data_IF_370000498188
#
_entry.id   IF_370000498188
#
_cell.length_a   1.000
_cell.length_b   1.000
_cell.length_c   1.000
_cell.angle_alpha   90.00
_cell.angle_beta   90.00
_cell.angle_gamma   90.00
#
_symmetry.space_group_name_H-M   'P 1'
#
loop_
_entity.id
_entity.type
_entity.pdbx_description
1 polymer ?
#
# COMPACT_ATOMS: atom_id res chain seq x y z
N UNK A 1 -0.09 24.65 19.59
CA UNK A 1 -0.89 23.40 20.06
C UNK A 1 -1.75 22.82 19.04
N UNK A 2 -1.29 21.68 18.49
CA UNK A 2 -2.21 21.35 17.41
C UNK A 2 -2.94 19.75 18.29
N UNK A 3 -2.88 19.13 19.29
CA UNK A 3 -3.19 18.30 19.85
C UNK A 3 -3.76 19.07 21.15
N UNK A 4 -5.33 19.12 21.18
CA UNK A 4 -5.86 19.82 22.23
C UNK A 4 -6.12 18.66 23.41
N UNK A 5 -6.43 18.77 24.50
CA UNK A 5 -7.23 17.99 25.40
C UNK A 5 -8.26 17.44 25.34
N UNK A 6 -9.14 18.38 24.48
CA UNK A 6 -10.79 17.82 23.60
C UNK A 6 -10.39 16.61 23.01
N UNK A 7 -9.59 16.42 22.25
CA UNK A 7 -9.52 14.91 21.24
C UNK A 7 -9.37 14.18 21.54
N UNK A 8 -10.10 13.25 22.09
CA UNK A 8 -9.97 11.67 22.01
C UNK A 8 -9.32 10.68 20.92
N UNK A 9 -9.39 10.94 19.18
CA UNK A 9 -9.19 9.63 18.82
C UNK A 9 -8.90 10.62 17.41
N UNK A 10 -7.64 10.96 17.49
CA UNK A 10 -6.28 11.55 17.04
C UNK A 10 -5.46 10.49 16.49
N UNK A 11 -5.94 10.60 14.37
CA UNK A 11 -4.83 10.29 13.68
C UNK A 11 -3.48 10.54 13.17
N UNK A 12 -2.75 10.19 12.81
CA UNK A 12 -1.44 11.11 12.25
C UNK A 12 -1.71 10.27 10.86
N UNK A 13 -1.69 10.98 9.81
CA UNK A 13 -1.90 10.29 8.33
C UNK A 13 -0.53 10.81 7.56
N UNK A 14 -0.01 9.97 7.16
CA UNK A 14 1.52 10.27 6.68
C UNK A 14 1.26 9.82 5.03
N UNK A 15 1.72 10.33 4.24
CA UNK A 15 2.37 10.54 2.84
C UNK A 15 3.22 10.45 2.69
N UNK A 16 3.98 10.52 1.19
CA UNK A 16 5.52 10.51 0.44
C UNK A 16 6.06 11.45 0.95
N UNK A 17 5.81 12.60 1.23
CA UNK A 17 6.12 14.42 1.45
C UNK A 17 7.26 13.80 2.72
N UNK A 18 6.48 13.14 3.88
CA UNK A 18 7.43 12.47 5.03
C UNK A 18 8.27 11.82 4.41
N UNK A 19 8.33 10.85 3.50
CA UNK A 19 9.41 10.14 3.17
C UNK A 19 11.05 11.12 2.31
N UNK A 20 10.55 12.03 1.08
CA UNK A 20 10.74 12.75 1.11
C UNK A 20 11.35 13.78 1.42
N UNK A 21 11.45 14.27 2.61
CA UNK A 21 11.73 15.51 3.98
C UNK A 21 12.70 14.62 4.60
N UNK A 22 12.94 13.20 4.32
CA UNK A 22 13.93 12.63 5.20
C UNK A 22 13.30 12.33 6.90
N UNK A 23 12.21 12.14 7.24
CA UNK A 23 10.97 12.58 8.41
C UNK A 23 10.47 10.65 8.66
N UNK A 24 11.02 10.14 8.55
CA UNK A 24 10.42 8.77 8.33
C UNK A 24 11.12 8.39 9.69
N UNK A 25 12.03 8.43 10.81
CA UNK A 25 12.40 7.95 11.80
C UNK A 25 11.32 9.01 12.66
N UNK A 26 11.40 10.12 12.37
CA UNK A 26 10.45 11.13 13.32
C UNK A 26 8.87 10.22 13.25
N UNK A 27 8.18 9.68 12.43
CA UNK A 27 7.07 9.44 12.31
C UNK A 27 6.91 7.88 13.56
N UNK A 28 8.41 7.15 13.75
CA UNK A 28 8.06 6.20 14.64
C UNK A 28 8.34 7.04 15.86
N UNK A 29 9.26 7.74 16.27
CA UNK A 29 9.44 8.64 17.38
C UNK A 29 7.94 8.76 18.10
N UNK A 30 7.09 9.53 17.13
CA UNK A 30 5.94 10.20 17.33
C UNK A 30 4.91 9.60 17.59
N UNK A 31 4.99 8.40 17.29
CA UNK A 31 3.84 7.08 17.61
C UNK A 31 4.44 6.57 18.62
N UNK A 32 5.72 5.97 18.92
CA UNK A 32 6.14 5.72 20.57
C UNK A 32 5.92 6.55 21.59
N UNK A 33 5.82 8.08 21.18
CA UNK A 33 5.66 8.86 22.39
C UNK A 33 4.50 9.31 22.79
N UNK A 34 3.64 9.31 21.84
CA UNK A 34 2.23 9.33 21.85
C UNK A 34 1.24 8.40 21.81
N UNK A 35 1.90 6.94 21.64
CA UNK A 35 0.70 6.23 20.86
C UNK A 35 -0.36 6.59 20.08
N UNK A 36 -0.34 7.86 19.25
CA UNK A 36 -1.27 7.92 18.40
C UNK A 36 -1.42 7.18 17.15
N UNK A 37 -2.56 6.43 16.51
CA UNK A 37 -2.13 5.46 15.92
C UNK A 37 -1.84 6.20 13.95
N UNK A 38 -1.26 5.41 13.53
CA UNK A 38 -0.78 5.55 12.19
C UNK A 38 -1.14 5.45 10.87
N UNK A 39 -1.77 6.19 10.07
CA UNK A 39 -2.35 5.39 8.72
C UNK A 39 -1.73 5.80 7.66
N UNK A 40 -1.13 5.45 6.41
CA UNK A 40 -0.87 5.73 5.19
C UNK A 40 -2.02 6.02 3.92
N UNK A 41 -0.83 7.08 3.01
CA UNK A 41 -1.15 7.06 1.69
C UNK A 41 -0.88 5.86 1.32
N UNK A 42 -1.28 5.25 -0.04
CA UNK A 42 -0.94 4.28 -0.74
C UNK A 42 0.76 4.64 -0.85
N UNK A 43 1.01 5.46 -1.41
CA UNK A 43 2.72 6.20 -1.90
C UNK A 43 3.61 6.03 -0.37
N UNK A 44 2.97 5.69 0.67
CA UNK A 44 3.85 6.00 2.03
C UNK A 44 3.06 5.01 2.82
N UNK A 45 2.60 3.80 2.30
CA UNK A 45 2.70 2.54 2.99
C UNK A 45 3.62 2.35 3.65
N UNK A 46 5.24 2.32 3.10
CA UNK A 46 6.06 2.02 4.10
C UNK A 46 6.67 2.88 5.26
N UNK A 47 6.10 3.69 5.46
CA UNK A 47 6.16 4.77 6.77
C UNK A 47 5.75 4.13 7.85
N UNK A 48 4.45 3.43 7.61
CA UNK A 48 4.12 2.76 9.05
C UNK A 48 3.88 1.26 8.65
N UNK A 49 4.96 0.66 9.13
CA UNK A 49 5.35 -0.74 8.83
C UNK A 49 5.66 -1.77 10.14
N UNK A 50 5.74 -3.28 10.43
CA UNK A 50 5.04 -3.76 11.57
C UNK A 50 4.87 -3.46 12.32
N UNK A 51 4.73 -3.29 13.84
CA UNK A 51 4.31 -2.85 14.90
C UNK A 51 3.39 -1.18 14.54
N UNK A 52 3.68 -0.71 13.96
CA UNK A 52 2.94 -0.01 13.65
C UNK A 52 1.69 0.10 12.13
N UNK A 53 2.11 -0.51 11.67
CA UNK A 53 0.87 -1.36 10.58
C UNK A 53 -0.90 -1.34 11.07
N UNK A 54 -1.09 -0.63 10.30
CA UNK A 54 -2.63 -0.64 10.67
C UNK A 54 -3.41 -0.76 9.08
N UNK A 55 -2.93 -0.06 8.37
CA UNK A 55 -2.98 -0.08 6.59
C UNK A 55 -3.00 1.65 5.82
N UNK A 56 -3.58 1.51 4.79
CA UNK A 56 -3.40 2.56 4.15
C UNK A 56 -5.11 3.43 3.88
N UNK A 57 -5.58 4.27 3.66
CA UNK A 57 -6.65 4.83 3.54
C UNK A 57 -7.28 4.97 2.03
N UNK A 58 -8.08 5.30 1.81
CA UNK A 58 -8.68 5.69 0.54
C UNK A 58 -9.45 4.60 -0.19
N UNK A 59 -10.01 4.63 -1.76
CA UNK A 59 -10.71 3.70 -2.78
C UNK A 59 -10.18 2.58 -2.27
N UNK A 60 -9.09 1.49 -2.19
CA UNK A 60 -8.69 0.70 -2.16
C UNK A 60 -7.92 0.27 -0.96
N UNK A 61 -8.39 0.99 -0.16
CA UNK A 61 -7.76 0.97 1.56
C UNK A 61 -7.64 0.27 2.43
N UNK A 62 -7.32 0.00 3.06
CA UNK A 62 -7.84 -1.68 4.22
C UNK A 62 -8.78 -0.85 4.64
N UNK A 63 -10.21 -1.67 4.76
CA UNK A 63 -11.30 -1.84 6.01
C UNK A 63 -11.01 -0.81 7.61
N UNK A 64 -10.32 -1.62 7.78
CA UNK A 64 -9.68 -0.88 9.49
C UNK A 64 -9.95 0.30 9.11
N UNK A 65 -8.37 0.88 8.29
CA UNK A 65 -7.98 2.00 7.95
C UNK A 65 -9.08 3.23 7.78
N UNK A 66 -9.80 2.74 6.99
CA UNK A 66 -11.23 3.77 6.45
C UNK A 66 -11.92 3.67 7.58
N UNK A 67 -12.46 2.67 8.61
CA UNK A 67 -13.32 2.93 9.48
C UNK A 67 -12.76 3.57 10.69
N UNK A 68 -11.30 3.27 11.24
CA UNK A 68 -10.85 3.99 12.17
C UNK A 68 -10.65 5.52 11.53
N UNK A 69 -10.33 6.23 10.45
CA UNK A 69 -10.25 7.81 9.69
C UNK A 69 -12.06 7.99 10.00
N UNK A 70 -12.93 7.43 10.02
CA UNK A 70 -14.17 7.73 10.21
C UNK A 70 -14.74 8.16 11.24
N UNK A 71 -13.97 7.59 12.29
CA UNK A 71 -14.43 7.68 13.68
C UNK A 71 -13.22 8.96 14.14
N UNK A 72 -12.28 8.89 13.82
CA UNK A 72 -11.35 9.84 14.80
C UNK A 72 -12.07 11.43 14.27
N UNK A 73 -11.45 12.27 15.64
CA UNK A 73 -11.78 13.43 16.00
C UNK A 73 -10.90 14.45 15.24
N UNK A 74 -9.49 14.10 15.04
CA UNK A 74 -8.92 14.74 14.76
C UNK A 74 -7.52 13.89 13.80
N UNK A 75 -7.45 14.54 12.62
CA UNK A 75 -6.82 14.22 11.72
C UNK A 75 -5.63 15.02 11.43
N UNK A 76 -4.73 14.59 11.54
CA UNK A 76 -3.37 15.64 11.35
C UNK A 76 -2.21 14.58 9.76
N UNK A 77 -2.70 15.14 8.94
CA UNK A 77 -2.06 15.06 7.43
C UNK A 77 -0.91 15.54 7.43
N UNK A 78 0.21 14.80 7.31
CA UNK A 78 1.45 15.12 7.07
C UNK A 78 2.19 14.68 5.49
N UNK A 79 2.64 15.81 4.45
CA UNK A 79 3.38 15.08 3.27
C UNK A 79 2.41 14.36 2.25
N UNK A 80 0.91 14.61 2.56
CA UNK A 80 0.29 13.63 2.11
C UNK A 80 -0.61 14.87 1.45
N UNK A 81 -1.11 14.63 -0.16
CA UNK A 81 -1.59 16.07 -0.88
C UNK A 81 -3.37 15.79 -0.50
N UNK A 82 -4.03 14.28 -0.61
CA UNK A 82 -5.33 13.92 -0.04
C UNK A 82 -6.08 14.31 -1.24
N UNK A 83 -5.40 13.77 -2.56
CA UNK A 83 -6.30 13.48 -3.92
C UNK A 83 -7.54 12.52 -3.59
N UNK A 84 -8.35 12.36 -4.82
CA UNK A 84 -9.88 11.92 -5.01
C UNK A 84 -9.73 10.44 -4.61
N UNK A 85 -8.87 10.30 -4.67
CA UNK A 85 -8.00 8.54 -4.68
C UNK A 85 -8.39 8.47 -2.75
N UNK A 86 -8.20 9.66 -2.27
CA UNK A 86 -8.06 9.11 -0.71
C UNK A 86 -9.20 9.71 -0.07
N UNK A 87 -9.77 10.99 -0.79
CA UNK A 87 -10.82 11.78 0.39
C UNK A 87 -11.78 10.90 -0.61
N UNK A 88 -11.77 10.69 -1.55
CA UNK A 88 -13.46 10.13 -2.39
C UNK A 88 -14.12 11.52 -2.91
N UNK A 89 -15.57 11.90 -3.75
CA UNK A 89 -16.13 12.46 -4.57
C UNK A 89 -15.99 13.70 -3.70
N UNK A 90 -16.90 12.90 -2.54
CA UNK A 90 -18.10 13.56 -1.59
C UNK A 90 -17.02 13.88 -0.39
N UNK A 91 -16.04 15.30 -0.65
CA UNK A 91 -15.18 15.55 0.71
C UNK A 91 -16.11 15.85 2.02
N UNK A 92 -16.78 16.10 2.51
CA UNK A 92 -17.84 16.12 3.18
C UNK A 92 -18.14 14.62 3.98
N UNK A 93 -17.68 13.57 3.23
CA UNK A 93 -17.74 12.17 3.93
C UNK A 93 -16.41 11.67 4.36
N UNK A 94 -15.48 12.71 3.69
CA UNK A 94 -13.75 12.36 4.36
C UNK A 94 -13.06 12.75 5.72
N UNK A 95 -13.37 11.79 7.05
CA UNK A 95 -13.06 11.61 8.34
C UNK A 95 -14.61 13.10 8.56
N UNK A 96 -15.39 12.29 8.85
CA UNK A 96 -15.99 13.16 9.03
C UNK A 96 -16.41 14.00 10.12
N UNK A 97 -16.16 13.62 11.39
CA UNK A 97 -16.25 13.66 12.88
C UNK A 97 -14.76 14.56 13.09
N UNK A 98 -13.67 14.75 12.01
CA UNK A 98 -12.71 15.17 12.74
C UNK A 98 -12.49 17.01 12.40
N UNK A 99 -11.53 17.58 13.23
CA UNK A 99 -10.94 18.38 12.47
C UNK A 99 -9.92 17.97 11.34
N UNK A 100 -9.14 18.81 11.09
CA UNK A 100 -8.61 18.80 9.63
C UNK A 100 -7.40 19.47 9.69
N UNK A 101 -5.87 19.23 10.28
CA UNK A 101 -4.75 19.53 9.91
C UNK A 101 -3.76 19.36 8.72
N UNK A 102 -3.57 19.93 7.43
CA UNK A 102 -2.79 19.71 6.56
C UNK A 102 -1.57 20.31 6.61
N UNK A 103 -1.10 19.55 6.70
CA UNK A 103 1.04 19.93 6.07
C UNK A 103 1.34 19.46 4.68
N UNK A 104 1.92 20.67 3.68
CA UNK A 104 2.43 20.30 2.77
C UNK A 104 3.19 21.49 2.00
N UNK A 105 4.41 20.88 1.74
CA UNK A 105 5.23 22.05 1.60
C UNK A 105 4.88 22.69 0.23
N UNK A 106 3.58 22.27 -0.82
CA UNK A 106 3.55 23.35 -2.07
C UNK A 106 1.62 23.88 -1.68
N UNK A 107 2.15 24.93 -1.67
CA UNK A 107 1.12 26.19 -1.50
C UNK A 107 0.06 25.36 -3.02
N UNK A 108 -0.21 24.90 -3.85
CA UNK A 108 -0.97 24.68 -4.82
C UNK A 108 -1.70 23.52 -4.27
N UNK A 109 -1.05 22.77 -3.54
CA UNK A 109 -1.85 21.63 -2.93
C UNK A 109 -2.65 21.83 -1.72
N UNK A 110 -2.08 23.26 -1.32
CA UNK A 110 -2.64 23.94 0.21
C UNK A 110 -4.04 25.03 -0.67
N UNK A 111 -3.89 25.50 -1.84
CA UNK A 111 -4.78 26.21 -2.32
C UNK A 111 -6.39 26.17 -2.55
N UNK A 112 -6.44 24.03 -2.25
CA UNK A 112 -7.99 23.68 -2.04
C UNK A 112 -8.20 23.39 -0.72
N UNK A 113 -9.77 23.16 -0.75
CA UNK A 113 -9.67 22.84 0.69
C UNK A 113 -10.40 21.51 0.74
N UNK A 114 -9.90 20.27 1.65
CA UNK A 114 -10.55 19.52 1.55
C UNK A 114 -11.68 19.68 2.65
N UNK A 115 -11.94 19.96 4.05
CA UNK A 115 -12.81 20.55 4.82
C UNK A 115 -12.68 22.59 5.24
N UNK A 116 -14.44 22.53 5.11
CA UNK A 116 -13.96 23.97 5.45
C UNK A 116 -13.23 25.23 6.62
N UNK A 117 -13.20 24.14 7.50
CA UNK A 117 -12.56 24.48 9.00
C UNK A 117 -11.12 24.08 9.02
N UNK A 118 -10.45 23.49 7.91
CA UNK A 118 -8.62 23.26 7.92
C UNK A 118 -7.51 24.01 8.25
N UNK A 119 -7.26 23.39 9.03
CA UNK A 119 -5.57 23.83 9.31
C UNK A 119 -4.70 23.59 8.61
N UNK A 120 -4.01 25.02 7.87
CA UNK A 120 -2.87 24.64 6.96
C UNK A 120 -1.55 24.85 7.32
N UNK A 121 -0.48 24.36 7.19
CA UNK A 121 0.42 24.83 7.36
C UNK A 121 1.21 24.17 6.02
N UNK A 122 1.67 25.64 5.77
CA UNK A 122 3.00 25.06 4.89
C UNK A 122 4.03 24.97 4.40
N UNK A 123 5.03 23.95 4.95
CA UNK A 123 6.04 24.01 5.57
C UNK A 123 6.45 22.46 4.94
N UNK A 124 8.11 22.23 5.31
CA UNK A 124 8.92 20.72 5.45
C UNK A 124 7.78 19.77 6.24
N UNK A 125 7.52 18.49 5.93
CA UNK A 125 7.11 17.73 6.73
C UNK A 125 8.26 17.49 7.70
N UNK A 126 9.27 17.14 7.56
CA UNK A 126 10.31 17.28 8.33
C UNK A 126 10.45 18.41 9.98
N UNK A 127 9.90 19.36 9.65
CA UNK A 127 9.86 20.76 10.06
C UNK A 127 8.94 20.97 11.21
N UNK A 128 8.19 20.54 10.37
CA UNK A 128 6.38 20.14 11.26
C UNK A 128 6.49 19.09 12.54
N UNK A 129 6.89 17.79 11.92
CA UNK A 129 7.65 16.94 12.88
C UNK A 129 8.06 16.80 13.96
N UNK A 130 8.74 17.57 13.82
CA UNK A 130 9.94 18.21 14.84
C UNK A 130 9.31 19.08 15.80
N UNK A 131 8.17 20.00 14.93
CA UNK A 131 7.25 20.69 15.85
C UNK A 131 6.63 20.20 16.84
N UNK A 132 5.93 19.00 16.39
CA UNK A 132 4.77 18.25 16.86
C UNK A 132 5.38 17.29 17.93
N UNK A 133 6.77 17.11 17.62
CA UNK A 133 7.40 16.20 18.41
C UNK A 133 7.83 17.00 20.02
N UNK A 134 7.73 18.25 20.03
CA UNK A 134 8.06 19.16 21.36
C UNK A 134 6.77 19.50 21.92
N UNK A 135 5.72 19.11 21.06
CA UNK A 135 4.11 19.42 21.98
C UNK A 135 3.87 18.54 23.24
N UNK A 136 3.36 19.03 24.38
CA UNK A 136 2.85 18.14 25.31
C UNK A 136 1.39 17.19 25.22
N UNK A 137 1.88 16.47 23.68
CA UNK A 137 0.52 15.07 24.03
C UNK A 137 0.64 14.24 24.94
N UNK A 138 -0.45 14.24 25.27
CA UNK A 138 -1.12 13.08 26.28
C UNK A 138 -0.96 12.03 25.89
N UNK A 139 -1.00 10.98 26.02
CA UNK A 139 -0.55 9.51 25.86
C UNK A 139 -1.98 9.13 25.32
N UNK A 140 -2.22 8.31 23.73
CA UNK A 140 -3.29 8.06 23.12
C UNK A 140 -3.83 6.19 23.66
N UNK A 141 -2.51 5.46 24.22
CA UNK A 141 -2.81 3.90 24.51
C UNK A 141 -3.69 3.19 24.27
N UNK A 142 -5.06 4.19 25.00
CA UNK A 142 -6.40 3.47 25.16
C UNK A 142 -7.03 3.50 23.08
N UNK A 143 -6.90 4.68 22.72
CA UNK A 143 -7.25 4.77 21.39
C UNK A 143 -6.46 3.65 20.94
N UNK A 144 -5.21 3.75 20.83
CA UNK A 144 -4.45 2.55 20.20
C UNK A 144 -5.24 1.16 19.94
N UNK A 145 -5.76 1.12 21.47
CA UNK A 145 -5.52 -0.36 21.60
C UNK A 145 -7.48 -0.85 21.12
N UNK A 146 -7.69 0.26 21.10
CA UNK A 146 -9.17 0.39 20.40
C UNK A 146 -9.02 -0.50 18.70
N UNK A 147 -8.26 0.76 18.72
CA UNK A 147 -7.78 0.34 16.90
C UNK A 147 -7.32 -1.01 16.27
N UNK A 148 -6.48 -1.64 17.52
CA UNK A 148 -5.56 -2.65 16.93
C UNK A 148 -6.32 -4.02 17.36
N UNK A 149 -7.31 -3.77 18.32
CA UNK A 149 -8.84 -4.69 18.32
C UNK A 149 -9.21 -4.69 17.32
N UNK A 150 -9.99 -3.74 16.84
CA UNK A 150 -10.54 -3.81 15.57
C UNK A 150 -9.92 -4.06 14.22
N UNK A 151 -8.36 -4.05 14.17
CA UNK A 151 -7.71 -4.42 13.50
C UNK A 151 -7.91 -5.68 13.20
N UNK A 152 -7.40 -6.52 14.55
CA UNK A 152 -7.93 -7.66 14.47
C UNK A 152 -9.03 -8.87 14.42
N UNK A 153 -9.88 -8.12 14.46
CA UNK A 153 -11.60 -8.43 13.87
C UNK A 153 -11.43 -8.35 12.67
N UNK A 154 -11.38 -7.44 12.16
CA UNK A 154 -11.22 -7.42 10.67
C UNK A 154 -10.58 -7.66 9.70
N UNK A 155 -9.24 -8.07 9.76
CA UNK A 155 -7.78 -8.78 9.39
C UNK A 155 -8.42 -10.15 8.66
N UNK A 156 -9.61 -10.37 9.58
CA UNK A 156 -10.39 -12.16 8.98
C UNK A 156 -11.22 -12.40 7.57
N UNK A 157 -11.27 -10.70 7.26
CA UNK A 157 -11.70 -10.39 5.95
C UNK A 157 -11.41 -9.55 5.17
N UNK A 158 -11.58 -9.53 4.25
CA UNK A 158 -10.66 -8.65 2.84
C UNK A 158 -9.69 -9.45 1.89
N UNK A 159 -9.88 -10.70 2.75
CA UNK A 159 -7.88 -11.27 2.24
C UNK A 159 -8.53 -12.09 0.42
N UNK A 160 -8.01 -12.11 -0.28
CA UNK A 160 -7.95 -12.66 -1.62
C UNK A 160 -6.91 -13.49 -1.92
N UNK A 161 -6.75 -14.41 -2.77
CA UNK A 161 -5.48 -15.17 -3.03
C UNK A 161 -4.34 -14.38 -3.35
N UNK A 162 -4.42 -13.08 -4.39
CA UNK A 162 -3.60 -12.38 -4.09
C UNK A 162 -2.97 -12.02 -3.05
N UNK A 163 -4.10 -11.16 -2.06
CA UNK A 163 -3.36 -10.80 -0.93
C UNK A 163 -2.61 -11.81 -0.38
N UNK A 164 -3.18 -13.04 -0.11
CA UNK A 164 -2.70 -14.23 0.51
C UNK A 164 -1.47 -14.35 -0.35
N UNK A 165 -1.20 -14.44 -1.31
CA UNK A 165 0.39 -14.05 -2.16
C UNK A 165 1.21 -13.44 -1.66
N UNK A 166 0.95 -12.12 -1.52
CA UNK A 166 1.43 -10.91 -1.35
C UNK A 166 2.32 -11.35 0.74
N UNK A 167 1.08 -11.40 1.29
CA UNK A 167 1.28 -12.38 2.80
C UNK A 167 2.56 -13.10 2.65
N UNK A 168 2.70 -14.43 1.94
CA UNK A 168 3.49 -15.12 1.80
C UNK A 168 4.66 -14.67 0.99
N UNK A 169 4.93 -14.06 -0.04
CA UNK A 169 6.32 -12.73 -0.09
C UNK A 169 6.57 -12.19 1.32
N UNK A 170 5.89 -11.53 1.62
CA UNK A 170 6.02 -10.55 2.49
C UNK A 170 6.66 -11.36 3.97
N UNK A 171 6.12 -13.32 4.61
CA UNK A 171 6.94 -13.60 5.04
C UNK A 171 8.21 -14.10 4.89
N UNK A 172 8.74 -14.04 3.67
CA UNK A 172 9.99 -14.67 3.66
C UNK A 172 11.07 -13.45 2.90
N UNK A 173 10.79 -12.31 2.96
CA UNK A 173 11.82 -11.49 3.05
C UNK A 173 12.41 -11.24 4.09
N UNK A 174 13.43 -10.49 3.98
CA UNK A 174 14.52 -10.02 5.50
C UNK A 174 13.75 -8.50 6.20
N UNK A 175 14.51 -8.51 6.87
CA UNK A 175 14.25 -7.39 7.65
C UNK A 175 14.54 -5.92 6.69
N UNK A 176 14.04 -4.84 6.84
CA UNK A 176 14.12 -4.16 5.99
C UNK A 176 14.24 -3.60 4.74
N UNK A 177 13.62 -4.49 3.51
CA UNK A 177 14.10 -4.95 2.59
C UNK A 177 13.27 -3.96 1.70
N UNK A 178 13.79 -3.94 0.73
CA UNK A 178 13.61 -2.87 -0.68
C UNK A 178 13.23 -3.62 -1.63
N UNK A 179 11.54 -3.09 -2.04
CA UNK A 179 10.42 -3.54 -3.10
C UNK A 179 9.78 -3.11 -3.48
N UNK A 180 10.20 -3.28 -4.87
CA UNK A 180 9.56 -2.35 -5.83
C UNK A 180 8.09 -2.77 -6.22
N UNK A 181 6.97 -2.29 -6.50
CA UNK A 181 5.63 -2.80 -6.67
C UNK A 181 5.31 -2.04 -8.46
N UNK A 182 5.02 -3.04 -9.12
CA UNK A 182 4.06 -2.04 -10.41
C UNK A 182 2.85 -2.09 -10.59
N UNK A 183 2.28 -1.65 -11.38
CA UNK A 183 1.03 -0.84 -11.56
C UNK A 183 -0.46 -2.04 -11.74
N UNK A 184 -1.58 -2.74 -10.66
CA UNK A 184 -2.70 -3.22 -11.49
C UNK A 184 -3.42 -3.67 -10.10
N UNK A 185 -4.43 -4.49 -10.06
CA UNK A 185 -4.65 -5.53 -8.71
C UNK A 185 -3.25 -5.80 -7.87
N UNK A 186 -2.56 -6.42 -8.10
CA UNK A 186 -1.24 -6.74 -7.45
C UNK A 186 -0.85 -5.48 -6.69
N UNK A 187 -0.84 -4.13 -7.25
CA UNK A 187 -0.17 -3.31 -6.42
C UNK A 187 -1.41 -2.43 -5.10
N UNK A 188 -2.74 -2.34 -5.47
CA UNK A 188 -3.48 -2.60 -4.61
C UNK A 188 -3.10 -3.64 -3.03
N UNK A 189 -3.32 -5.33 -3.57
CA UNK A 189 -2.88 -6.22 -2.70
C UNK A 189 -1.49 -6.22 -1.82
N UNK A 190 -0.53 -5.23 -2.65
CA UNK A 190 0.76 -5.08 -2.01
C UNK A 190 0.32 -3.83 -1.03
N UNK A 191 -0.24 -2.65 -1.31
CA UNK A 191 -0.42 -2.30 -0.78
C UNK A 191 -1.42 -2.37 0.71
N UNK A 192 -2.21 -3.42 0.61
CA UNK A 192 -3.14 -3.65 1.59
C UNK A 192 -2.26 -4.95 2.35
N UNK A 193 -1.26 -5.68 2.19
CA UNK A 193 -1.08 -6.44 2.61
C UNK A 193 0.46 -6.74 3.21
N UNK A 194 1.31 -6.24 2.43
CA UNK A 194 3.11 -6.02 2.14
C UNK A 194 3.15 -5.21 3.71
N UNK A 195 3.62 -5.96 4.25
CA UNK A 195 3.96 -5.59 5.78
C UNK A 195 5.14 -6.20 5.87
N UNK A 196 6.56 -5.14 5.72
CA UNK A 196 7.67 -5.22 6.22
C UNK A 196 7.87 -5.40 7.54
N UNK A 197 9.06 -6.35 7.70
CA UNK A 197 9.81 -6.14 9.75
C UNK A 197 10.57 -4.99 9.19
N UNK A 198 11.08 -4.71 10.71
CA UNK A 198 11.92 -3.36 10.48
C UNK A 198 11.07 -2.15 10.43
N UNK A 199 12.18 -0.76 10.56
CA UNK A 199 11.83 0.57 10.52
C UNK A 199 12.66 0.93 9.78
N UNK A 200 13.21 0.29 8.48
CA UNK A 200 14.03 1.49 7.45
C UNK A 200 13.75 0.74 5.86
N UNK A 201 13.01 -0.34 5.75
CA UNK A 201 12.44 -1.00 4.64
C UNK A 201 11.57 0.15 3.91
N UNK A 202 11.56 -0.47 2.42
CA UNK A 202 11.14 0.81 1.26
C UNK A 202 9.91 -0.32 0.49
N UNK A 203 9.45 0.32 0.16
CA UNK A 203 8.08 0.49 -0.71
C UNK A 203 8.14 1.30 -2.01
N UNK A 204 8.23 1.07 -2.89
CA UNK A 204 8.46 1.79 -4.32
C UNK A 204 7.01 1.50 -5.09
N UNK A 205 6.43 2.54 -4.98
CA UNK A 205 4.87 2.48 -5.64
C UNK A 205 4.68 3.75 -6.55
N UNK A 206 3.74 3.46 -7.49
CA UNK A 206 3.36 4.25 -8.91
C UNK A 206 2.05 4.33 -8.44
N UNK A 207 1.82 5.07 -7.55
CA UNK A 207 -0.02 5.73 -7.08
C UNK A 207 -0.54 6.49 -7.69
N UNK A 208 0.37 7.73 -8.24
CA UNK A 208 0.11 9.23 -9.15
C UNK A 208 -0.25 8.90 -10.40
N UNK A 209 0.56 8.75 -11.22
CA UNK A 209 0.41 8.55 -12.76
C UNK A 209 0.44 6.95 -12.63
N UNK A 210 0.63 5.70 -12.09
CA UNK A 210 -0.12 4.80 -12.63
C UNK A 210 0.68 3.99 -13.37
N UNK A 211 2.13 4.25 -13.57
CA UNK A 211 2.85 3.53 -14.96
C UNK A 211 3.03 1.94 -14.50
N UNK A 212 2.63 1.69 -15.45
CA UNK A 212 2.53 -0.19 -15.70
C UNK A 212 4.01 -0.26 -16.24
N UNK A 213 4.55 -1.18 -15.43
CA UNK A 213 6.16 -1.46 -15.80
C UNK A 213 7.04 -1.17 -15.13
N UNK A 214 6.81 -0.45 -14.43
CA UNK A 214 7.74 0.49 -13.63
C UNK A 214 8.58 -0.58 -12.35
N UNK A 215 7.95 -1.83 -12.00
CA UNK A 215 8.34 -2.52 -10.56
C UNK A 215 9.80 -3.02 -11.52
N UNK A 216 10.02 -3.13 -12.49
CA UNK A 216 11.18 -3.85 -12.73
C UNK A 216 12.53 -2.76 -12.83
N UNK A 217 12.28 -2.04 -13.57
CA UNK A 217 13.08 -0.51 -13.75
C UNK A 217 13.37 -0.10 -12.42
N UNK A 218 12.16 0.14 -11.26
CA UNK A 218 12.56 0.78 -10.06
C UNK A 218 13.30 -0.16 -9.04
N UNK A 219 13.21 -1.15 -9.21
CA UNK A 219 14.01 -2.73 -8.67
C UNK A 219 15.56 -2.53 -9.28
N UNK A 220 15.82 -2.15 -10.71
CA UNK A 220 17.05 -2.34 -11.16
C UNK A 220 17.74 -0.61 -10.27
N UNK A 221 17.08 0.21 -10.70
CA UNK A 221 17.81 1.55 -10.08
C UNK A 221 17.76 1.62 -8.74
N UNK A 222 16.83 0.52 -7.39
CA UNK A 222 17.20 0.55 -6.34
C UNK A 222 18.39 -0.45 -5.71
N UNK A 223 18.77 -1.62 -6.39
CA UNK A 223 20.03 -2.13 -6.74
C UNK A 223 20.69 -1.45 -6.98
N UNK A 224 21.40 -0.98 -7.82
CA UNK A 224 22.27 0.09 -8.26
C UNK A 224 22.55 0.99 -7.09
N UNK A 225 21.69 1.78 -6.68
CA UNK A 225 21.71 2.85 -6.13
C UNK A 225 22.75 2.00 -4.24
N UNK A 226 22.22 0.63 -4.06
CA UNK A 226 22.70 0.13 -2.97
C UNK A 226 23.55 -0.92 -3.05
N UNK A 227 24.58 -0.16 -3.76
CA UNK A 227 25.64 -1.28 -4.33
C UNK A 227 25.43 -2.94 -4.96
N UNK A 228 24.64 -2.59 -5.32
CA UNK A 228 24.04 -3.95 -6.28
C UNK A 228 23.70 -4.76 -5.39
N UNK A 229 22.94 -4.11 -3.88
CA UNK A 229 22.30 -5.31 -2.89
C UNK A 229 20.99 -6.13 -3.67
N UNK A 230 20.41 -6.85 -2.87
CA UNK A 230 19.35 -7.93 -3.08
C UNK A 230 18.31 -6.49 -2.65
N UNK A 231 17.02 -6.85 -4.34
CA UNK A 231 16.25 -6.05 -4.43
C UNK A 231 14.53 -7.25 -4.95
N UNK A 232 13.42 -7.19 -4.10
CA UNK A 232 12.43 -7.77 -4.68
C UNK A 232 11.39 -6.74 -5.47
N UNK A 233 10.85 -7.79 -6.49
CA UNK A 233 10.39 -6.58 -7.69
C UNK A 233 9.33 -7.78 -7.28
N UNK A 234 7.72 -7.14 -7.18
CA UNK A 234 6.22 -7.49 -6.97
C UNK A 234 5.77 -6.70 -8.00
N UNK A 235 5.23 -7.54 -9.48
CA UNK A 235 4.40 -7.20 -10.52
C UNK A 235 3.10 -8.18 -10.70
N UNK A 236 2.61 -7.50 -11.46
CA UNK A 236 1.39 -8.34 -12.35
C UNK A 236 2.26 -8.66 -14.21
N UNK A 237 1.17 -10.01 -14.46
CA UNK A 237 1.44 -10.40 -16.23
C UNK A 237 1.37 -9.56 -17.07
N UNK A 238 0.66 -8.15 -16.61
CA UNK A 238 0.52 -7.47 -17.86
C UNK A 238 1.71 -6.27 -17.77
N UNK A 239 2.33 -5.82 -16.02
CA UNK A 239 2.92 -4.68 -16.17
C UNK A 239 4.33 -5.10 -16.42
N UNK A 240 4.81 -6.72 -16.47
CA UNK A 240 6.31 -7.40 -16.58
C UNK A 240 6.14 -7.26 -17.90
N UNK A 241 5.16 -7.46 -18.72
CA UNK A 241 5.59 -7.41 -20.63
C UNK A 241 6.08 -6.29 -20.97
N UNK A 242 5.72 -4.96 -20.20
CA UNK A 242 6.09 -3.75 -21.12
C UNK A 242 7.45 -3.45 -20.83
N UNK A 243 8.02 -4.03 -19.83
CA UNK A 243 9.44 -3.86 -20.08
C UNK A 243 10.19 -5.14 -19.72
N UNK A 244 9.97 -6.03 -19.90
CA UNK A 244 10.44 -7.10 -19.88
C UNK A 244 11.66 -7.27 -20.90
N UNK A 245 12.13 -6.60 -21.82
CA UNK A 245 13.50 -6.61 -22.17
C UNK A 245 14.34 -5.75 -20.82
N UNK A 246 14.05 -5.77 -19.76
CA UNK A 246 15.12 -5.32 -18.96
C UNK A 246 15.70 -6.39 -18.08
N UNK A 247 15.22 -7.43 -18.09
CA UNK A 247 15.73 -8.76 -17.83
C UNK A 247 17.41 -8.66 -18.50
N UNK A 248 17.44 -8.19 -19.42
CA UNK A 248 19.03 -8.29 -19.98
C UNK A 248 19.60 -7.24 -18.89
N UNK A 249 18.88 -5.99 -19.01
CA UNK A 249 20.31 -5.05 -17.78
C UNK A 249 20.35 -5.85 -16.12
N UNK A 250 19.14 -6.71 -15.84
CA UNK A 250 19.54 -7.51 -14.59
C UNK A 250 20.61 -8.47 -15.04
N UNK A 251 20.55 -9.03 -16.00
CA UNK A 251 21.75 -10.46 -16.60
C UNK A 251 23.18 -9.62 -15.72
N UNK A 252 23.08 -8.51 -17.68
CA UNK A 252 24.68 -7.98 -17.77
C UNK A 252 25.07 -7.17 -16.40
N UNK A 253 24.53 -6.45 -15.77
CA UNK A 253 24.76 -5.99 -14.58
C UNK A 253 25.00 -7.32 -13.42
N UNK A 254 24.58 -8.07 -13.30
CA UNK A 254 24.79 -9.19 -12.56
C UNK A 254 23.58 -8.56 -11.09
N UNK A 255 22.40 -7.92 -11.42
CA UNK A 255 21.72 -7.53 -9.93
C UNK A 255 21.07 -8.78 -9.32
N UNK A 256 21.23 -8.77 -7.70
CA UNK A 256 20.28 -9.91 -7.38
C UNK A 256 18.95 -9.29 -7.50
N UNK A 257 18.34 -9.49 -8.35
CA UNK A 257 16.59 -8.72 -8.02
C UNK A 257 15.64 -10.34 -8.03
N UNK A 258 14.93 -10.47 -7.18
CA UNK A 258 14.19 -11.06 -6.89
C UNK A 258 12.61 -11.10 -7.54
N UNK A 259 12.33 -11.27 -8.90
CA UNK A 259 11.29 -10.98 -9.59
C UNK A 259 10.14 -12.06 -9.35
N UNK A 260 8.77 -11.29 -8.66
CA UNK A 260 7.74 -11.77 -8.40
C UNK A 260 6.37 -11.61 -9.26
N UNK A 261 5.94 -12.47 -10.50
CA UNK A 261 4.75 -12.55 -10.81
C UNK A 261 3.82 -12.59 -10.51
N UNK A 262 2.73 -11.89 -10.00
CA UNK A 262 1.54 -12.21 -9.42
C UNK A 262 0.46 -12.76 -11.01
N UNK A 263 0.84 -13.92 -11.64
CA UNK A 263 0.12 -14.07 -12.76
C UNK A 263 -1.62 -14.42 -12.83
N UNK A 264 -2.35 -13.78 -12.83
CA UNK A 264 -3.64 -14.28 -12.91
C UNK A 264 -4.21 -14.11 -14.67
N UNK A 265 -3.66 -14.25 -15.66
CA UNK A 265 -3.52 -13.67 -16.99
C UNK A 265 -4.15 -13.32 -17.26
N UNK A 266 -4.95 -12.17 -16.95
CA UNK A 266 -6.01 -10.70 -17.35
C UNK A 266 -5.32 -9.36 -16.49
N UNK A 267 -5.69 -8.28 -17.90
CA UNK A 267 -5.49 -7.17 -16.93
C UNK A 267 -6.42 -6.59 -15.63
N UNK A 268 -6.12 -7.36 -14.97
CA UNK A 268 -7.52 -7.42 -13.37
C UNK A 268 -8.02 -6.37 -12.76
N UNK A 269 -7.24 -4.48 -13.15
CA UNK A 269 -7.76 -3.98 -12.52
C UNK A 269 -8.90 -3.07 -13.68
N UNK A 270 -8.68 -3.04 -14.81
CA UNK A 270 -9.20 -3.00 -15.99
C UNK A 270 -10.42 -4.26 -16.29
N UNK A 271 -9.79 -5.53 -15.96
CA UNK A 271 -11.41 -6.46 -16.59
C UNK A 271 -12.44 -6.06 -14.94
N UNK A 272 -11.41 -5.96 -13.91
CA UNK A 272 -12.92 -5.37 -12.40
C UNK A 272 -13.63 -4.57 -13.11
N UNK A 273 -13.48 -3.39 -13.92
CA UNK A 273 -14.34 -1.94 -13.66
C UNK A 273 -15.00 -2.46 -15.15
N UNK A 274 -14.51 -3.45 -15.86
CA UNK A 274 -15.53 -4.50 -17.17
C UNK A 274 -16.84 -5.04 -16.41
N UNK A 275 -16.16 -5.50 -14.93
CA UNK A 275 -17.30 -6.98 -15.07
C UNK A 275 -18.50 -5.84 -14.23
N UNK A 276 -17.98 -5.02 -13.10
CA UNK A 276 -18.54 -4.01 -12.22
C UNK A 276 -19.65 -3.29 -12.82
N UNK A 277 -18.98 -2.56 -14.00
CA UNK A 277 -19.74 -1.69 -14.39
C UNK A 277 -20.17 -1.44 -16.21
N UNK A 278 -19.95 -2.52 -16.96
CA UNK A 278 -20.33 -2.81 -17.98
C UNK A 278 -20.52 -4.37 -18.47
N UNK A 279 -20.66 -4.78 -17.48
CA UNK A 279 -22.05 -6.01 -17.51
C UNK A 279 -21.02 -7.32 -18.02
N UNK A 280 -19.45 -7.46 -17.33
CA UNK A 280 -19.12 -8.63 -18.12
C UNK A 280 -18.55 -7.87 -19.57
N UNK A 281 -18.42 -7.27 -20.52
CA UNK A 281 -18.08 -7.06 -21.49
C UNK A 281 -16.55 -6.30 -21.49
N UNK A 282 -15.63 -8.06 -21.28
CA UNK A 282 -14.34 -7.65 -21.75
C UNK A 282 -13.95 -7.14 -23.08
N UNK A 283 -12.90 -6.50 -23.15
CA UNK A 283 -12.24 -5.76 -24.37
C UNK A 283 -10.68 -5.47 -24.11
N UNK A 284 -10.03 -6.71 -24.56
CA UNK A 284 -8.37 -6.79 -24.75
C UNK A 284 -7.92 -7.07 -23.34
N UNK A 285 -8.21 -7.73 -22.58
CA UNK A 285 -8.24 -7.78 -20.75
C UNK A 285 -8.57 -9.19 -20.34
N UNK A 286 -8.82 -10.03 -21.10
CA UNK A 286 -8.57 -11.62 -20.61
C UNK A 286 -8.87 -12.56 -22.44
N UNK A 287 -8.16 -13.66 -21.79
CA UNK A 287 -7.93 -14.41 -23.23
C UNK A 287 -9.00 -14.52 -23.98
N UNK A 288 -10.48 -14.44 -23.80
CA UNK A 288 -11.46 -14.60 -24.46
C UNK A 288 -11.57 -13.53 -25.51
N UNK A 289 -11.07 -12.65 -25.00
CA UNK A 289 -10.60 -10.86 -24.92
C UNK A 289 -9.46 -10.39 -26.14
N UNK A 290 -9.03 -10.95 -26.37
CA UNK A 290 -7.34 -11.47 -27.09
C UNK A 290 -6.46 -10.72 -26.06
N UNK A 291 -6.23 -10.83 -24.78
CA UNK A 291 -5.05 -10.89 -24.14
C UNK A 291 -4.71 -12.18 -23.93
N UNK A 292 -3.34 -12.38 -24.04
CA UNK A 292 -2.05 -13.36 -23.63
C UNK A 292 -1.19 -13.39 -23.10
N UNK A 293 -0.74 -14.45 -22.22
CA UNK A 293 0.44 -14.10 -21.50
C UNK A 293 1.61 -14.83 -21.98
N UNK A 294 2.61 -15.00 -22.20
CA UNK A 294 4.13 -15.66 -22.72
C UNK A 294 4.36 -16.66 -21.53
N UNK A 295 5.32 -17.59 -21.60
CA UNK A 295 5.92 -18.33 -20.62
C UNK A 295 7.41 -17.57 -20.12
N UNK A 296 6.77 -16.79 -19.30
CA UNK A 296 7.87 -16.16 -18.16
C UNK A 296 9.32 -16.59 -17.57
N UNK A 297 8.90 -18.49 -17.52
CA UNK A 297 10.28 -18.82 -16.63
C UNK A 297 10.62 -18.79 -18.33
N UNK A 298 10.57 -19.72 -19.38
CA UNK A 298 11.07 -20.19 -20.69
C UNK A 298 12.06 -17.95 -20.93
N UNK A 299 11.39 -16.78 -21.24
CA UNK A 299 11.56 -15.89 -21.71
C UNK A 299 13.31 -14.79 -20.24
N UNK A 300 12.68 -16.06 -19.24
CA UNK A 300 14.15 -15.64 -18.07
C UNK A 300 14.88 -16.42 -18.24
N UNK A 301 14.65 -17.68 -18.39
CA UNK A 301 15.74 -18.84 -18.88
C UNK A 301 16.74 -18.04 -20.24
N UNK A 302 15.82 -17.32 -21.23
CA UNK A 302 16.63 -17.04 -22.23
C UNK A 302 17.45 -15.90 -22.11
N UNK A 303 17.24 -15.13 -21.06
CA UNK A 303 18.02 -14.24 -20.54
C UNK A 303 18.91 -14.59 -19.56
N UNK A 304 19.11 -15.76 -19.48
CA UNK A 304 20.00 -16.58 -18.16
C UNK A 304 19.79 -16.19 -17.36
N UNK A 305 18.72 -15.85 -16.53
CA UNK A 305 17.87 -15.79 -15.18
C UNK A 305 17.45 -17.54 -14.92
N UNK A 306 17.54 -17.82 -13.98
CA UNK A 306 16.68 -18.84 -13.53
C UNK A 306 15.61 -18.53 -12.85
N UNK A 307 14.73 -19.43 -13.10
CA UNK A 307 12.80 -19.43 -12.80
C UNK A 307 12.19 -20.49 -12.73
N UNK A 308 11.04 -20.00 -12.04
CA UNK A 308 9.68 -21.22 -11.72
C UNK A 308 8.86 -20.79 -11.99
N UNK A 309 7.62 -21.62 -12.49
CA UNK A 309 6.62 -21.52 -12.71
C UNK A 309 5.89 -22.18 -11.46
N UNK A 310 4.91 -21.64 -10.55
CA UNK A 310 4.66 -22.31 -9.37
C UNK A 310 2.78 -21.97 -9.58
N UNK A 311 2.00 -23.26 -9.30
CA UNK A 311 0.72 -23.01 -9.62
C UNK A 311 0.03 -22.44 -8.27
N UNK A 312 0.93 -22.20 -6.68
CA UNK A 312 0.48 -21.77 -5.73
C UNK A 312 1.48 -21.12 -5.46
N UNK A 313 1.15 -19.87 -4.46
CA UNK A 313 2.24 -19.61 -3.89
C UNK A 313 2.99 -19.72 -2.44
N UNK A 314 2.42 -20.97 -2.52
CA UNK A 314 2.98 -21.84 -0.87
C UNK A 314 4.37 -22.84 -1.86
N UNK A 315 4.11 -22.71 -2.67
CA UNK A 315 5.33 -23.12 -3.49
C UNK A 315 6.84 -22.42 -3.13
N UNK A 316 6.89 -21.49 -3.08
CA UNK A 316 7.76 -20.49 -2.48
C UNK A 316 8.55 -20.90 -1.49
N UNK A 317 8.25 -21.64 -0.58
CA UNK A 317 8.64 -22.39 0.62
C UNK A 317 9.87 -23.64 -0.01
N UNK A 318 9.86 -23.97 -1.15
CA UNK A 318 10.96 -25.03 -1.99
C UNK A 318 11.85 -23.73 -2.44
N UNK A 319 11.48 -22.40 -2.19
CA UNK A 319 12.45 -21.82 -2.81
C UNK A 319 13.55 -20.49 -1.99
N UNK A 320 13.49 -21.22 -0.84
CA UNK A 320 14.30 -20.13 0.67
C UNK A 320 15.12 -20.13 0.45
N UNK A 321 16.30 -20.68 -0.37
CA UNK A 321 17.73 -20.52 -0.80
C UNK A 321 17.92 -19.11 -2.07
N UNK A 322 17.11 -18.99 -2.76
CA UNK A 322 17.18 -18.16 -4.37
C UNK A 322 16.61 -16.97 -3.29
N UNK A 323 15.96 -16.62 -2.37
CA UNK A 323 15.12 -15.17 -1.69
C UNK A 323 17.00 -14.67 -1.20
N UNK A 324 17.66 -15.69 -0.40
CA UNK A 324 18.85 -15.23 0.18
C UNK A 324 20.01 -15.04 -0.60
N UNK A 325 20.49 -15.25 -1.92
CA UNK A 325 21.70 -15.62 -2.28
C UNK A 325 21.75 -14.17 -2.74
N UNK A 326 22.91 -14.18 -3.78
CA UNK A 326 23.09 -12.94 -4.54
C UNK A 326 22.59 -13.07 -6.25
N UNK A 327 21.96 -14.15 -6.45
CA UNK A 327 21.65 -14.49 -8.12
C UNK A 327 20.38 -13.71 -8.14
N UNK A 328 19.96 -13.17 -9.49
CA UNK A 328 18.42 -12.73 -9.94
C UNK A 328 17.83 -14.05 -10.14
N UNK A 329 16.63 -13.86 -9.80
CA UNK A 329 14.95 -14.84 -9.76
C UNK A 329 14.21 -14.85 -10.27
N UNK A 330 13.01 -15.30 -10.97
CA UNK A 330 12.06 -14.95 -11.38
C UNK A 330 11.26 -16.51 -10.79
N UNK A 331 10.34 -15.87 -10.30
CA UNK A 331 8.90 -16.76 -9.92
C UNK A 331 7.37 -16.12 -10.19
N UNK A 332 6.96 -17.35 -11.53
CA UNK A 332 5.70 -16.60 -12.06
C UNK A 332 4.59 -17.67 -11.00
N UNK A 333 4.20 -16.60 -10.51
CA UNK A 333 3.02 -17.46 -9.49
C UNK A 333 1.40 -17.21 -9.84
N UNK A 334 1.01 -18.35 -9.97
CA UNK A 334 -0.30 -18.55 -10.64
C UNK A 334 -1.39 -18.56 -10.00
N UNK A 335 -2.55 -17.69 -10.29
CA UNK A 335 -3.50 -17.11 -9.50
C UNK A 335 -4.82 -17.64 -10.32
N UNK A 336 -5.65 -17.60 -9.61
CA UNK A 336 -6.91 -17.83 -10.52
C UNK A 336 -7.51 -16.69 -11.23
N UNK A 337 -8.12 -16.66 -12.76
CA UNK A 337 -8.32 -15.74 -13.81
C UNK A 337 -9.10 -14.44 -12.93
N UNK A 338 -10.18 -15.64 -11.80
CA UNK A 338 -10.97 -14.27 -11.33
C UNK A 338 -10.48 -13.79 -10.20
N UNK A 339 -9.50 -13.01 -10.20
CA UNK A 339 -9.18 -12.44 -9.06
C UNK A 339 -9.99 -11.21 -8.21
N UNK A 340 -10.35 -11.23 -7.36
CA UNK A 340 -11.10 -9.87 -6.83
C UNK A 340 -10.21 -8.82 -6.27
N UNK A 341 -10.41 -7.78 -6.12
CA UNK A 341 -10.34 -6.52 -5.33
C UNK A 341 -11.11 -5.99 -4.22
N UNK A 342 -10.14 -6.52 -2.82
CA UNK A 342 -11.36 -5.83 -1.98
C UNK A 342 -10.51 -5.95 -0.91
N UNK A 343 -11.07 -4.47 0.06
CA UNK A 343 -11.95 -3.97 0.19
C UNK A 343 -12.67 -2.74 -0.84
N UNK A 344 -13.60 -2.53 -1.42
CA UNK A 344 -13.48 -1.08 -2.30
C UNK A 344 -14.06 0.10 -1.55
N UNK A 345 -14.04 0.90 -1.15
CA UNK A 345 -15.18 2.24 -1.19
C UNK A 345 -15.90 2.46 -2.53
N UNK A 346 -17.07 2.72 -3.02
CA UNK A 346 -17.92 3.36 -3.76
C UNK A 346 -17.76 5.06 -3.91
N UNK A 347 -17.41 5.55 -5.03
CA UNK A 347 -17.27 7.09 -5.21
C UNK A 347 -18.19 7.87 -4.89
N UNK A 348 -19.45 6.82 -5.30
CA UNK A 348 -21.21 7.76 -4.76
C UNK A 348 -21.46 7.77 -3.39
N UNK A 349 -21.20 6.76 -3.22
CA UNK A 349 -21.73 6.60 -1.63
C UNK A 349 -21.09 6.58 -0.64
N UNK A 350 -19.83 6.10 -1.04
CA UNK A 350 -18.40 6.28 0.26
C UNK A 350 -18.98 5.08 1.03
N UNK A 351 -19.31 4.05 0.02
CA UNK A 351 -19.48 2.59 1.36
C UNK A 351 -18.45 1.56 0.66
N UNK A 352 -18.33 0.81 1.95
CA UNK A 352 -16.96 0.12 1.76
C UNK A 352 -17.81 -1.57 1.63
N UNK A 353 -17.01 -2.09 0.11
CA UNK A 353 -17.88 -3.26 -0.24
C UNK A 353 -16.68 -3.84 -0.54
N UNK A 354 -16.98 -5.60 -0.02
CA UNK A 354 -18.36 -5.82 0.16
C UNK A 354 -18.54 -5.33 1.55
N UNK A 355 -20.40 -5.63 2.02
CA UNK A 355 -20.79 -5.36 2.84
C UNK A 355 -20.68 -6.74 4.21
N UNK A 356 -19.87 -6.23 5.41
CA UNK A 356 -19.35 -7.39 6.17
C UNK A 356 -21.28 -7.43 7.12
N UNK A 357 -21.09 -9.06 7.45
CA UNK A 357 -22.00 -8.70 8.40
C UNK A 357 -22.54 -7.85 9.69
N UNK A 358 -23.79 -7.36 9.75
CA UNK A 358 -24.41 -6.00 10.64
C UNK A 358 -23.92 -6.34 12.02
N UNK A 359 -23.90 -7.80 12.46
CA UNK A 359 -22.67 -8.43 13.86
C UNK A 359 -21.06 -7.44 14.14
N UNK A 360 -20.67 -7.70 12.97
CA UNK A 360 -19.44 -7.53 12.86
C UNK A 360 -19.41 -5.93 12.87
N UNK A 361 -19.79 -5.23 11.64
CA UNK A 361 -19.89 -3.73 11.74
C UNK A 361 -20.39 -3.37 13.30
N UNK A 362 -21.46 -4.11 14.03
CA UNK A 362 -22.08 -3.17 15.31
C UNK A 362 -20.78 -3.43 16.32
N UNK A 363 -20.04 -4.38 16.42
CA UNK A 363 -19.15 -4.58 17.29
C UNK A 363 -18.15 -3.85 16.83
N UNK A 364 -17.49 -4.12 15.86
CA UNK A 364 -16.70 -2.72 15.43
C UNK A 364 -16.87 -0.96 15.83
N UNK A 365 -18.32 -0.85 15.51
CA UNK A 365 -18.30 0.65 15.96
C UNK A 365 -18.39 0.58 17.33
N UNK A 366 -18.98 -0.76 18.28
CA UNK A 366 -19.15 -0.45 19.69
C UNK A 366 -17.78 0.29 20.24
N UNK A 367 -16.30 -0.52 19.66
CA UNK A 367 -15.47 -0.50 19.51
C UNK A 367 -15.02 0.79 19.71
N UNK A 368 -14.73 1.39 18.81
CA UNK A 368 -14.26 2.28 18.06
C UNK A 368 -15.26 3.41 18.76
N UNK A 369 -16.58 3.57 19.32
CA UNK A 369 -17.20 4.54 20.05
C UNK A 369 -16.70 4.91 21.35
N UNK A 370 -16.01 3.93 22.11
CA UNK A 370 -15.70 3.79 23.48
C UNK A 370 -14.38 5.18 23.47
#
# INVERSE_FOLDING_TARGET
>A
MIFRLTYNKPILLVGNGVRTAGAAGLVHEFALKTSIPILTTMNGVDLAQDRLHIGFIGTHGNRVANMILNECDLLVSVGARLGIRQVGRHTENFAPKADLVRVDIDEYELSRNIKEKEKKYQTDARDFMRMILNENIRDYSLWKQQCLEVKKILDKYDKQEGNLAVEKIASMLPEDPVVSVDVGQHQCWCAQSLVLKGQKGRIHISGGYGTMGCGLPYSIGASISMNKNITFCITGDGGFQMNIQELETVRRENLPIKIFILNNRVLGKISETQHTNHKDRYANTTEESGYTVPDFRKIAEAYGIRAATLNSYHELDNYQNWFRDNQPCLFNIMLPERSSLTPKIKWETSTITPRLDDHVINQVEEILRI
#
